data_IF_721315840985
#
_entry.id   IF_721315840985
#
_cell.length_a   1.000
_cell.length_b   1.000
_cell.length_c   1.000
_cell.angle_alpha   90.00
_cell.angle_beta   90.00
_cell.angle_gamma   90.00
#
_symmetry.space_group_name_H-M   'P 1'
#
loop_
_entity.id
_entity.type
_entity.pdbx_description
1 polymer ?
#
# COMPACT_ATOMS: atom_id res chain seq x y z
N UNK A 1 15.15 7.41 7.53
CA UNK A 1 14.58 7.23 5.58
C UNK A 1 13.15 7.88 5.44
N UNK A 2 12.72 8.68 4.73
CA UNK A 2 11.11 9.23 4.68
C UNK A 2 10.35 8.49 3.06
N UNK A 3 9.39 8.40 3.33
CA UNK A 3 8.26 7.76 2.75
C UNK A 3 7.27 8.33 2.34
N UNK A 4 7.32 8.66 1.34
CA UNK A 4 6.28 9.28 -0.10
C UNK A 4 4.93 8.88 -0.35
N UNK A 5 3.25 8.91 -0.11
CA UNK A 5 2.73 8.88 -1.75
C UNK A 5 1.89 9.91 -1.64
N UNK A 6 2.10 9.86 -3.08
CA UNK A 6 1.34 11.28 -3.89
C UNK A 6 0.14 10.43 -4.86
N UNK A 7 -0.76 11.05 -4.49
CA UNK A 7 -2.33 11.13 -5.19
C UNK A 7 -2.05 11.96 -6.20
N UNK A 8 -2.49 10.83 -7.83
CA UNK A 8 -2.36 11.74 -9.16
C UNK A 8 -4.05 11.85 -9.60
N UNK A 9 -3.86 11.63 -11.07
CA UNK A 9 -5.41 12.22 -11.45
C UNK A 9 -6.44 10.26 -11.27
N UNK A 10 -5.47 9.13 -11.40
CA UNK A 10 -6.22 7.99 -11.25
C UNK A 10 -5.15 7.40 -10.62
N UNK A 11 -4.09 7.36 -10.41
CA UNK A 11 -3.08 6.34 -9.13
C UNK A 11 -2.73 7.27 -8.12
N UNK A 12 -2.60 6.03 -7.00
CA UNK A 12 -1.69 6.96 -6.24
C UNK A 12 0.06 6.24 -6.67
N UNK A 13 0.78 7.24 -6.51
CA UNK A 13 2.17 6.56 -6.26
C UNK A 13 3.17 6.68 -5.41
N UNK A 14 4.19 5.26 -4.56
CA UNK A 14 4.39 4.83 -3.76
C UNK A 14 6.07 5.58 -3.71
N UNK A 15 6.58 6.23 -3.23
CA UNK A 15 8.18 6.72 -3.38
C UNK A 15 9.04 6.88 -1.91
N UNK A 16 10.10 5.76 -1.83
CA UNK A 16 11.26 5.84 -1.17
C UNK A 16 12.10 7.50 -1.37
N UNK A 17 12.33 8.29 -0.05
CA UNK A 17 12.85 9.49 -0.39
C UNK A 17 14.35 9.15 0.14
N UNK A 18 15.63 9.57 -0.33
CA UNK A 18 16.38 9.63 0.44
C UNK A 18 17.67 10.52 -0.32
N UNK A 19 17.67 11.20 0.97
CA UNK A 19 18.92 12.21 0.92
C UNK A 19 17.91 13.96 -0.15
N UNK A 20 18.54 13.93 -0.59
CA UNK A 20 18.20 14.50 -1.88
C UNK A 20 17.79 13.77 -3.08
N UNK A 21 17.55 13.06 -3.67
CA UNK A 21 16.66 11.80 -4.14
C UNK A 21 15.18 11.19 -4.08
N UNK A 22 14.66 11.07 -4.81
CA UNK A 22 13.52 10.56 -4.76
C UNK A 22 13.36 9.15 -5.71
N UNK A 23 12.82 7.99 -4.95
CA UNK A 23 12.46 6.73 -6.25
C UNK A 23 11.02 6.57 -6.07
N UNK A 24 10.12 6.40 -6.90
CA UNK A 24 9.44 5.50 -7.12
C UNK A 24 9.31 3.92 -7.46
N UNK A 25 8.85 3.31 -5.98
CA UNK A 25 9.06 2.07 -6.23
C UNK A 25 7.48 1.18 -6.64
N UNK A 26 6.56 1.80 -6.43
CA UNK A 26 4.99 1.23 -6.13
C UNK A 26 4.18 2.22 -7.01
N UNK A 27 2.60 1.59 -7.36
CA UNK A 27 1.73 2.79 -8.10
C UNK A 27 0.33 1.78 -7.77
N UNK A 28 -0.68 1.98 -7.51
CA UNK A 28 -2.00 1.37 -7.40
C UNK A 28 -3.17 2.16 -7.57
N UNK A 29 -3.93 2.08 -8.26
CA UNK A 29 -5.42 2.78 -8.39
C UNK A 29 -6.28 2.60 -6.96
N UNK A 30 -5.55 3.41 -6.14
CA UNK A 30 -6.00 3.82 -4.85
C UNK A 30 -6.22 5.33 -4.56
N UNK A 31 -7.26 5.71 -3.78
CA UNK A 31 -7.03 7.06 -3.38
C UNK A 31 -6.76 7.26 -2.19
N UNK A 32 -5.86 8.50 -0.99
CA UNK A 32 -5.91 8.63 -0.12
C UNK A 32 -6.77 8.95 0.80
N UNK A 33 -8.12 9.18 0.52
CA UNK A 33 -9.13 9.57 0.92
C UNK A 33 -9.79 8.21 1.65
N UNK A 34 -9.37 6.79 0.62
CA UNK A 34 -9.81 5.48 0.97
C UNK A 34 -9.01 5.10 2.24
N UNK A 35 -7.58 5.19 1.90
CA UNK A 35 -5.88 4.73 2.99
C UNK A 35 -6.52 5.57 3.90
N UNK A 36 -7.41 6.49 4.08
CA UNK A 36 -7.32 7.40 5.50
C UNK A 36 -8.50 6.24 6.20
N UNK A 37 -9.42 5.93 5.82
CA UNK A 37 -10.82 5.73 6.26
C UNK A 37 -10.84 4.02 6.74
N UNK A 38 -9.86 3.17 5.70
CA UNK A 38 -9.66 1.94 5.76
C UNK A 38 -8.31 1.26 6.49
N UNK A 39 -7.21 2.57 6.92
CA UNK A 39 -5.89 2.48 7.06
C UNK A 39 -5.84 3.36 8.09
N UNK A 40 -5.37 4.45 7.89
CA UNK A 40 -5.01 5.76 8.92
C UNK A 40 -5.57 5.64 9.70
N UNK A 41 -6.83 5.86 9.90
CA UNK A 41 -7.98 6.22 11.04
C UNK A 41 -7.68 4.87 12.28
N UNK A 42 -6.93 3.40 11.55
CA UNK A 42 -7.08 2.74 12.79
C UNK A 42 -5.87 2.26 13.26
N UNK A 43 -4.59 2.94 12.53
CA UNK A 43 -3.24 2.56 13.29
C UNK A 43 -2.71 4.25 14.24
N UNK A 44 -1.97 3.81 15.13
CA UNK A 44 -1.50 4.79 16.07
C UNK A 44 -0.37 5.27 15.73
N UNK A 45 0.13 5.59 14.79
CA UNK A 45 1.23 5.70 13.85
C UNK A 45 1.25 7.79 13.57
N UNK A 46 2.62 7.93 13.63
CA UNK A 46 2.95 9.22 12.42
C UNK A 46 3.04 9.06 11.43
N UNK A 47 2.15 10.35 11.38
CA UNK A 47 2.52 10.43 9.58
C UNK A 47 2.48 12.44 9.34
N UNK A 48 2.59 12.49 8.28
CA UNK A 48 2.11 14.23 7.93
C UNK A 48 1.44 13.83 6.24
N UNK A 49 -0.14 14.21 6.37
CA UNK A 49 -0.96 14.27 5.40
C UNK A 49 -1.13 15.43 5.12
N UNK A 50 -1.10 15.92 3.61
CA UNK A 50 -2.05 16.98 2.90
C UNK A 50 -3.07 16.39 2.11
N UNK A 51 -3.99 16.75 1.09
CA UNK A 51 -4.92 16.98 0.53
C UNK A 51 -4.66 15.67 -0.75
N UNK A 52 -3.33 15.84 -0.95
CA UNK A 52 -2.77 14.82 -2.30
C UNK A 52 -1.66 13.89 -1.80
N UNK A 53 -0.87 14.07 -0.88
CA UNK A 53 0.13 13.69 0.06
C UNK A 53 0.00 13.15 1.33
N UNK A 54 0.93 12.09 1.48
CA UNK A 54 1.11 11.10 3.04
C UNK A 54 2.62 11.34 2.75
N UNK A 55 2.76 11.58 4.09
CA UNK A 55 4.60 11.19 4.19
C UNK A 55 4.89 10.71 5.71
N UNK A 56 5.46 9.73 5.76
CA UNK A 56 5.55 9.07 7.13
C UNK A 56 7.26 8.39 6.59
N UNK A 57 8.00 9.02 8.44
CA UNK A 57 9.20 7.67 8.56
C UNK A 57 9.02 6.68 8.99
N UNK A 58 7.27 5.81 9.80
CA UNK A 58 7.44 4.77 9.67
C UNK A 58 7.18 3.41 8.53
N UNK A 59 8.59 2.78 8.36
CA UNK A 59 8.43 2.02 7.30
C UNK A 59 7.47 1.08 7.42
N UNK A 60 7.16 0.30 8.50
CA UNK A 60 5.60 -0.54 8.85
C UNK A 60 4.37 0.26 8.32
N UNK A 61 4.36 1.67 8.30
CA UNK A 61 2.70 2.10 7.69
C UNK A 61 3.09 2.22 6.33
N UNK A 62 4.00 2.52 5.88
CA UNK A 62 4.46 2.31 4.07
C UNK A 62 4.14 1.10 3.35
N UNK A 63 5.09 0.05 4.56
CA UNK A 63 4.62 -1.52 3.85
C UNK A 63 3.30 -2.04 3.54
N UNK A 64 2.30 -1.38 5.09
CA UNK A 64 0.79 -1.76 4.66
C UNK A 64 0.46 -1.01 3.60
N UNK A 65 0.71 0.37 3.41
CA UNK A 65 -0.05 0.99 2.17
C UNK A 65 0.33 0.70 1.11
N UNK A 66 1.36 -0.01 0.79
CA UNK A 66 2.06 -0.50 -0.21
C UNK A 66 1.01 -1.81 -0.88
N UNK A 67 1.18 -2.59 0.10
CA UNK A 67 0.25 -4.06 0.37
C UNK A 67 -1.34 -3.91 -0.10
N UNK A 68 -1.87 -2.84 0.75
CA UNK A 68 -3.08 -2.68 0.69
C UNK A 68 -3.73 -1.62 -0.60
N UNK A 69 -3.03 -0.95 -1.07
CA UNK A 69 -3.03 -0.26 -2.60
C UNK A 69 -2.69 -1.20 -3.60
N UNK A 70 -1.65 -2.51 -3.30
CA UNK A 70 -1.77 -3.49 -4.27
C UNK A 70 -2.96 -4.84 -4.08
N UNK A 71 -3.72 -4.81 -3.22
CA UNK A 71 -4.37 -6.12 -3.02
C UNK A 71 -5.81 -5.15 -3.42
N UNK A 72 -6.13 -3.93 -3.21
CA UNK A 72 -7.30 -3.05 -3.39
C UNK A 72 -7.43 -2.97 -5.16
N UNK A 73 -6.02 -2.55 -5.84
CA UNK A 73 -6.55 -2.43 -7.21
C UNK A 73 -6.99 -3.72 -8.01
N UNK A 74 -6.47 -5.25 -7.40
CA UNK A 74 -7.07 -6.09 -8.22
C UNK A 74 -8.47 -6.55 -7.85
N UNK A 75 -9.25 -6.25 -6.90
CA UNK A 75 -10.48 -6.36 -6.49
C UNK A 75 -11.56 -5.71 -7.23
N UNK A 76 -12.21 -6.55 -8.12
CA UNK A 76 -13.14 -6.29 -8.73
C UNK A 76 -14.58 -5.95 -8.31
N UNK A 77 -14.84 -6.83 -7.39
CA UNK A 77 -16.16 -6.10 -6.10
C UNK A 77 -15.79 -5.46 -4.87
N UNK A 78 -16.14 -4.90 -4.48
CA UNK A 78 -15.49 -3.73 -3.38
C UNK A 78 -16.52 -4.09 -2.62
N UNK A 79 -16.49 -5.05 -1.24
CA UNK A 79 -17.65 -4.92 -0.51
C UNK A 79 -17.11 -3.84 0.80
N UNK A 80 -17.53 -3.32 1.62
CA UNK A 80 -17.05 -2.87 2.60
C UNK A 80 -16.36 -3.25 3.46
N UNK A 81 -17.08 -4.77 3.96
CA UNK A 81 -16.76 -5.78 4.91
C UNK A 81 -15.03 -6.15 4.45
N UNK A 82 -15.57 -6.80 3.14
CA UNK A 82 -13.59 -6.83 2.92
C UNK A 82 -13.25 -6.47 3.04
N UNK A 83 -13.15 -5.09 2.49
CA UNK A 83 -12.17 -4.16 2.62
C UNK A 83 -11.70 -3.81 4.45
N UNK A 84 -12.91 -3.93 5.21
CA UNK A 84 -12.55 -3.53 6.45
C UNK A 84 -11.56 -4.52 7.49
N UNK A 85 -11.91 -5.91 6.52
CA UNK A 85 -11.12 -7.35 6.99
C UNK A 85 -9.58 -6.95 6.08
N UNK A 86 -9.66 -7.05 5.37
CA UNK A 86 -8.35 -6.81 4.85
C UNK A 86 -7.63 -5.65 5.29
N UNK A 87 -8.06 -4.07 6.09
CA UNK A 87 -7.52 -3.19 6.98
C UNK A 87 -7.16 -3.59 8.26
N UNK A 88 -7.98 -4.54 8.81
CA UNK A 88 -7.68 -5.49 9.93
C UNK A 88 -6.73 -6.43 9.87
N UNK A 89 -6.30 -6.93 9.06
CA UNK A 89 -5.58 -8.25 8.74
C UNK A 89 -4.32 -7.20 8.58
N UNK A 90 -3.84 -6.37 7.71
CA UNK A 90 -2.80 -5.90 7.55
C UNK A 90 -1.94 -5.09 8.56
N UNK A 91 -3.08 -4.40 9.28
CA UNK A 91 -2.65 -3.62 10.53
C UNK A 91 -1.94 -4.66 11.71
N UNK A 92 -2.86 -5.40 11.85
CA UNK A 92 -2.51 -6.60 12.79
C UNK A 92 -1.07 -7.51 12.45
N UNK A 93 -0.98 -7.84 11.04
CA UNK A 93 -0.12 -8.55 10.56
C UNK A 93 1.42 -8.01 11.10
N UNK A 94 2.28 -9.82 11.13
CA UNK A 94 3.59 -9.37 12.23
C UNK A 94 4.11 -8.94 11.06
N UNK A 95 5.35 -8.49 11.56
CA UNK A 95 6.93 -8.03 10.56
C UNK A 95 7.36 -8.66 9.66
N UNK A 96 7.22 -9.77 9.78
CA UNK A 96 7.72 -11.40 9.12
C UNK A 96 7.13 -11.45 7.45
N UNK A 97 5.92 -11.78 7.73
CA UNK A 97 4.54 -11.78 6.85
C UNK A 97 4.66 -10.31 5.83
N UNK A 98 4.66 -9.51 7.09
CA UNK A 98 4.30 -8.13 6.20
C UNK A 98 5.74 -8.09 4.88
N UNK A 99 6.95 -7.84 5.49
CA UNK A 99 8.31 -7.55 4.92
C UNK A 99 7.85 -8.78 3.40
N UNK A 100 7.41 -10.39 3.62
CA UNK A 100 7.39 -10.62 2.68
C UNK A 100 6.24 -10.24 1.61
N UNK A 101 5.11 -10.04 1.70
CA UNK A 101 4.43 -9.34 1.08
C UNK A 101 4.72 -8.39 0.43
N UNK A 102 5.52 -7.26 1.02
CA UNK A 102 5.71 -6.04 0.20
C UNK A 102 6.84 -6.41 -0.66
N UNK A 103 8.00 -7.19 -0.20
CA UNK A 103 8.93 -7.67 -1.25
C UNK A 103 8.04 -8.12 -2.70
N UNK A 104 7.54 -9.18 -2.23
CA UNK A 104 6.60 -9.59 -3.29
C UNK A 104 6.26 -8.61 -3.95
N UNK A 105 4.92 -7.77 -3.76
CA UNK A 105 4.47 -6.54 -4.82
C UNK A 105 6.16 -6.07 -5.40
N UNK A 106 6.60 -5.52 -4.57
CA UNK A 106 7.54 -4.50 -5.26
C UNK A 106 8.60 -5.76 -6.47
N UNK A 107 9.06 -6.85 -6.11
CA UNK A 107 9.71 -7.67 -7.13
C UNK A 107 8.78 -7.75 -8.35
N UNK A 108 7.71 -8.40 -7.99
CA UNK A 108 6.64 -8.40 -9.79
C UNK A 108 6.29 -7.25 -10.04
N UNK A 109 6.31 -6.20 -9.26
CA UNK A 109 6.42 -4.57 -9.97
C UNK A 109 7.18 -3.71 -10.59
N UNK A 110 8.47 -4.18 -10.18
CA UNK A 110 9.93 -3.50 -10.70
C UNK A 110 10.44 -4.28 -11.88
N UNK A 111 9.88 -5.66 -11.53
CA UNK A 111 10.56 -6.45 -13.36
C UNK A 111 9.49 -5.80 -14.79
N UNK A 112 8.91 -5.11 -14.66
CA UNK A 112 8.12 -4.53 -16.02
C UNK A 112 7.68 -3.10 -15.55
N UNK A 113 7.54 -2.52 -14.20
CA UNK A 113 6.90 -1.56 -13.97
C UNK A 113 5.53 -1.96 -14.18
N UNK A 114 4.84 -2.79 -14.04
CA UNK A 114 3.46 -3.35 -14.75
C UNK A 114 2.62 -3.75 -13.10
N UNK A 115 1.62 -2.94 -13.41
CA UNK A 115 0.79 -3.53 -12.23
C UNK A 115 -0.20 -4.83 -12.26
N UNK A 116 -0.29 -4.88 -13.50
CA UNK A 116 -1.12 -6.53 -13.72
C UNK A 116 -0.16 -7.43 -12.89
N UNK A 117 1.03 -7.54 -13.31
CA UNK A 117 2.20 -8.79 -12.81
C UNK A 117 1.77 -8.96 -10.99
N UNK A 118 1.57 -7.50 -10.79
CA UNK A 118 1.07 -8.02 -8.61
C UNK A 118 -0.37 -8.48 -8.90
N UNK A 119 -1.10 -9.32 -9.96
CA UNK A 119 -2.49 -9.36 -9.53
C UNK A 119 -2.32 -10.96 -9.05
N UNK A 120 -1.22 -11.92 -9.68
CA UNK A 120 -1.07 -13.02 -8.47
C UNK A 120 -0.64 -12.64 -7.25
N UNK A 121 0.31 -11.99 -7.39
CA UNK A 121 0.00 -12.02 -5.83
C UNK A 121 -0.74 -11.04 -4.96
N UNK A 122 -1.61 -10.49 -5.53
CA UNK A 122 -2.72 -10.01 -4.85
C UNK A 122 -4.00 -10.87 -4.61
N UNK A 123 -3.69 -12.07 -5.44
CA UNK A 123 -4.71 -13.04 -5.68
C UNK A 123 -4.54 -13.87 -4.54
N UNK A 124 -2.75 -14.35 -4.44
CA UNK A 124 -2.37 -15.19 -3.13
C UNK A 124 -2.24 -14.56 -1.69
N UNK A 125 -2.56 -13.31 -1.52
CA UNK A 125 -2.82 -12.63 -0.47
C UNK A 125 -4.15 -13.00 -0.01
N UNK A 126 -4.99 -12.78 -1.03
CA UNK A 126 -6.37 -12.53 -0.42
C UNK A 126 -6.60 -13.94 -0.45
N UNK A 127 -6.21 -15.20 -0.77
CA UNK A 127 -6.58 -16.68 -0.45
C UNK A 127 -6.17 -17.20 0.63
N UNK A 128 -5.08 -16.27 1.05
CA UNK A 128 -4.77 -16.52 2.71
C UNK A 128 -5.52 -16.11 4.11
N UNK A 129 -5.41 -14.77 3.58
CA UNK A 129 -6.10 -13.71 4.54
C UNK A 129 -8.19 -12.91 4.29
N UNK A 130 -8.45 -13.51 3.28
CA UNK A 130 -9.83 -13.37 3.22
C UNK A 130 -10.93 -15.08 2.33
#
# INVERSE_FOLDING_TARGET
MEFLIREGSSNSYYYILRDSSSSKVFKASVTLSEINDIILKKVNIEYKRSKKTLRTENERLFKILVIYGGVRQSMRKIFASRINELGNVLINMDEFSLQFWYTEFLTRFSKRNNIVDTYKVSKAFRDLYE
#
